data_IF_252873257150
#
_entry.id   IF_252873257150
#
_cell.length_a   1.000
_cell.length_b   1.000
_cell.length_c   1.000
_cell.angle_alpha   90.00
_cell.angle_beta   90.00
_cell.angle_gamma   90.00
#
_symmetry.space_group_name_H-M   'P 1'
#
loop_
_entity.id
_entity.type
_entity.pdbx_description
1 polymer ?
#
# COMPACT_ATOMS: atom_id res chain seq x y z
N UNK A 1 25.20 2.61 4.56
CA UNK A 1 24.20 3.52 3.59
C UNK A 1 22.77 3.31 3.89
N UNK A 2 21.95 4.54 3.44
CA UNK A 2 21.19 4.05 3.31
C UNK A 2 19.88 3.26 2.80
N UNK A 3 18.83 2.58 3.19
CA UNK A 3 18.24 1.63 2.05
C UNK A 3 16.55 2.35 1.92
N UNK A 4 16.55 2.35 1.09
CA UNK A 4 14.79 2.70 0.60
C UNK A 4 13.97 1.35 0.07
N UNK A 5 13.06 1.52 0.18
CA UNK A 5 12.04 0.48 -0.01
C UNK A 5 10.94 1.05 -0.57
N UNK A 6 10.53 0.63 -1.66
CA UNK A 6 9.45 1.36 -2.18
C UNK A 6 8.26 0.05 -2.34
N UNK A 7 6.85 0.14 -2.20
CA UNK A 7 5.85 -0.80 -2.01
C UNK A 7 4.84 -0.05 -2.57
N UNK A 8 3.97 -0.72 -3.85
CA UNK A 8 2.80 -0.05 -3.72
C UNK A 8 1.59 -0.44 -3.18
N UNK A 9 0.77 0.54 -2.83
CA UNK A 9 -0.90 0.10 -2.57
C UNK A 9 -1.37 -1.25 -2.81
N UNK A 10 -2.05 -1.80 -1.75
CA UNK A 10 -3.10 -3.16 -2.27
C UNK A 10 -4.10 -2.65 -3.26
N UNK A 11 -4.39 -3.53 -3.40
CA UNK A 11 -5.73 -3.84 -4.86
C UNK A 11 -6.90 -2.88 -4.30
N UNK A 12 -6.93 -2.33 -5.55
CA UNK A 12 -8.20 -1.14 -4.95
C UNK A 12 -9.54 -1.59 -5.84
N UNK A 13 -9.37 -2.93 -6.43
CA UNK A 13 -10.39 -3.42 -6.93
C UNK A 13 -10.83 -4.69 -7.20
N UNK A 14 -11.78 -5.24 -6.73
CA UNK A 14 -12.32 -7.06 -5.91
C UNK A 14 -11.82 -7.84 -6.99
N UNK A 15 -11.45 -9.29 -6.85
CA UNK A 15 -11.22 -10.60 -7.66
C UNK A 15 -12.28 -10.50 -8.35
N UNK A 16 -11.74 -9.89 -9.85
CA UNK A 16 -12.87 -10.27 -11.18
C UNK A 16 -13.94 -8.94 -11.60
N UNK A 17 -13.87 -7.98 -10.42
CA UNK A 17 -13.84 -6.29 -10.70
C UNK A 17 -13.14 -5.83 -12.31
N UNK A 18 -13.97 -5.26 -12.97
CA UNK A 18 -13.34 -4.72 -14.11
C UNK A 18 -12.42 -3.35 -13.78
N UNK A 19 -11.10 -3.34 -14.11
CA UNK A 19 -10.48 -2.15 -13.56
C UNK A 19 -10.81 -1.08 -14.47
N UNK A 20 -10.84 0.02 -14.20
CA UNK A 20 -11.10 1.44 -14.70
C UNK A 20 -10.19 2.62 -14.42
N UNK A 21 -9.79 3.56 -15.35
CA UNK A 21 -8.74 4.36 -14.70
C UNK A 21 -8.95 5.01 -13.90
N UNK A 22 -8.00 4.90 -13.02
CA UNK A 22 -7.92 5.71 -11.71
C UNK A 22 -6.60 6.27 -11.56
N UNK A 23 -6.97 7.84 -11.34
CA UNK A 23 -6.21 8.83 -11.45
C UNK A 23 -5.65 9.34 -10.20
N UNK A 24 -4.85 10.12 -9.42
CA UNK A 24 -4.50 11.23 -8.46
C UNK A 24 -5.88 11.76 -8.36
N UNK A 25 -7.25 12.43 -8.96
CA UNK A 25 -8.25 12.46 -8.66
C UNK A 25 -9.43 11.63 -7.79
N UNK A 26 -8.86 10.39 -8.37
CA UNK A 26 -9.98 8.90 -7.84
C UNK A 26 -9.81 8.64 -6.56
N UNK A 27 -9.92 8.80 -5.12
CA UNK A 27 -9.66 8.34 -3.87
C UNK A 27 -10.66 7.03 -3.80
N UNK A 28 -9.63 6.15 -4.34
CA UNK A 28 -10.92 4.82 -3.99
C UNK A 28 -9.92 3.59 -2.79
N UNK A 29 -10.81 2.82 -2.14
CA UNK A 29 -10.76 2.47 -0.87
C UNK A 29 -9.90 1.50 -1.14
N UNK A 30 -9.29 0.45 -0.71
CA UNK A 30 -8.35 -0.71 -0.79
C UNK A 30 -9.88 -1.49 -0.62
N UNK A 31 -9.59 -2.70 -1.02
CA UNK A 31 -10.64 -4.25 -0.91
C UNK A 31 -9.93 -4.63 0.49
N UNK A 32 -10.72 -5.67 0.64
CA UNK A 32 -10.37 -6.95 1.98
C UNK A 32 -9.07 -7.29 1.51
N UNK A 33 -8.91 -7.95 0.22
CA UNK A 33 -7.20 -8.23 -0.08
C UNK A 33 -6.53 -6.74 0.16
N UNK A 34 -6.52 -6.09 -0.55
CA UNK A 34 -5.76 -4.54 -0.51
C UNK A 34 -4.92 -4.68 0.98
N UNK A 35 -6.24 -4.88 1.92
CA UNK A 35 -5.83 -4.60 3.12
C UNK A 35 -4.88 -5.59 3.84
N UNK A 36 -5.16 -6.80 3.57
CA UNK A 36 -4.38 -7.88 4.14
C UNK A 36 -2.79 -7.83 3.14
N UNK A 37 -2.82 -7.27 2.18
CA UNK A 37 -1.53 -7.23 1.19
C UNK A 37 -0.72 -5.51 2.03
N UNK A 38 -0.89 -5.33 2.09
CA UNK A 38 -0.49 -4.62 3.42
C UNK A 38 -0.51 -4.81 5.02
N UNK A 39 -0.92 -5.45 5.49
CA UNK A 39 -0.03 -6.38 6.74
C UNK A 39 0.76 -7.23 6.53
N UNK A 40 1.14 -8.10 4.81
CA UNK A 40 1.98 -8.76 5.12
C UNK A 40 3.42 -8.08 4.43
N UNK A 41 3.13 -6.81 3.69
CA UNK A 41 3.81 -6.14 3.59
C UNK A 41 4.67 -5.29 4.87
N UNK A 42 3.74 -5.01 6.11
CA UNK A 42 4.44 -4.81 7.17
C UNK A 42 5.20 -6.10 7.44
N UNK A 43 5.31 -6.71 7.44
CA UNK A 43 5.32 -8.41 8.33
C UNK A 43 7.09 -8.78 7.81
N UNK A 44 6.78 -8.35 6.16
CA UNK A 44 7.92 -8.40 5.51
C UNK A 44 9.21 -7.38 5.92
N UNK A 45 8.49 -6.32 5.92
CA UNK A 45 9.73 -4.74 6.42
C UNK A 45 10.14 -4.85 7.81
N UNK A 46 9.33 -5.40 8.23
CA UNK A 46 9.66 -5.14 9.75
C UNK A 46 10.79 -6.53 9.78
N UNK A 47 10.77 -7.71 9.43
CA UNK A 47 11.46 -8.95 9.64
C UNK A 47 12.66 -8.70 9.07
N UNK A 48 12.87 -7.69 7.98
CA UNK A 48 14.31 -7.33 6.68
C UNK A 48 14.75 -6.29 7.44
N UNK A 49 14.06 -4.82 7.94
CA UNK A 49 14.65 -3.63 7.52
C UNK A 49 14.45 -3.20 9.05
N UNK A 50 13.83 -3.07 10.02
CA UNK A 50 13.60 -3.15 11.06
C UNK A 50 15.31 -2.40 11.82
N UNK A 51 15.13 -1.10 12.83
CA UNK A 51 13.62 -0.32 12.95
C UNK A 51 14.18 0.90 11.90
N UNK A 52 12.70 1.34 11.31
CA UNK A 52 12.11 1.93 10.26
C UNK A 52 12.60 3.90 10.95
N UNK A 53 13.31 4.52 9.93
CA UNK A 53 13.45 5.59 10.52
C UNK A 53 12.43 6.18 10.09
N UNK A 54 11.51 6.29 8.75
CA UNK A 54 10.18 7.02 8.76
C UNK A 54 9.57 6.23 7.57
N UNK A 55 7.91 6.31 7.46
CA UNK A 55 7.30 5.98 6.69
C UNK A 55 6.59 6.92 5.61
N UNK A 56 7.07 6.62 4.56
CA UNK A 56 6.17 8.11 3.71
C UNK A 56 5.05 7.72 2.80
N UNK A 57 3.90 8.65 2.76
CA UNK A 57 2.64 8.05 1.78
C UNK A 57 2.05 9.46 1.09
N UNK A 58 1.76 8.95 -0.07
CA UNK A 58 0.49 9.93 -0.76
C UNK A 58 -0.71 10.36 -0.03
N UNK A 59 -1.22 11.58 -0.29
CA UNK A 59 -2.62 11.75 0.17
C UNK A 59 -3.26 11.17 0.16
N UNK A 60 -3.70 10.21 -0.61
CA UNK A 60 -5.07 9.40 -0.95
C UNK A 60 -4.65 8.32 0.24
N UNK A 61 -6.25 7.80 0.25
CA UNK A 61 -7.18 7.15 1.08
C UNK A 61 -6.55 5.60 0.93
N UNK A 62 -5.82 5.01 -0.34
CA UNK A 62 -4.98 3.73 -0.81
C UNK A 62 -3.60 3.59 -0.36
N UNK A 63 -3.10 4.78 -0.22
CA UNK A 63 -1.77 5.05 0.12
C UNK A 63 -1.00 5.19 2.04
N UNK A 64 -2.77 5.46 2.54
CA UNK A 64 -2.53 6.11 3.95
C UNK A 64 -2.91 4.60 4.53
N UNK A 65 -3.98 4.40 3.93
CA UNK A 65 -4.04 2.74 4.74
C UNK A 65 -3.35 1.74 4.68
N UNK A 66 -2.74 1.64 3.49
CA UNK A 66 -1.98 0.45 3.56
C UNK A 66 -0.66 0.73 4.13
N UNK A 67 0.32 2.08 4.09
CA UNK A 67 1.34 2.38 4.51
C UNK A 67 1.16 2.83 6.40
#
# INVERSE_FOLDING_TARGET
MPQLVFIRHGNTFEAGETPRMVGGMTDMKLTAAGEQQGHRAAEMVVARFAPLSAIITGPLQRTKRFA
#
